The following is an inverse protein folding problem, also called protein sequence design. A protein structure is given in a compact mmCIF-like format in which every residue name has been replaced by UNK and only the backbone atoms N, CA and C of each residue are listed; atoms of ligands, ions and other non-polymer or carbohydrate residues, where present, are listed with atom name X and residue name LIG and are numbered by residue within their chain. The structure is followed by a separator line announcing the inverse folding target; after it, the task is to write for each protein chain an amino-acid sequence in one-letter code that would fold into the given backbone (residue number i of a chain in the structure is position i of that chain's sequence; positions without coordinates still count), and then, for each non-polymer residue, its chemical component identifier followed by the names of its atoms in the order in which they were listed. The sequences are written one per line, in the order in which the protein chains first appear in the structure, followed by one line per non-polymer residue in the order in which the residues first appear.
data_IF_144670372387
#
_entry.id   IF_144670372387
#
_cell.length_a   1.000
_cell.length_b   1.000
_cell.length_c   1.000
_cell.angle_alpha   90.00
_cell.angle_beta   90.00
_cell.angle_gamma   90.00
#
_symmetry.space_group_name_H-M   'P 1'
#
loop_
_entity.id
_entity.type
_entity.pdbx_description
1 polymer ?
#
# COMPACT_ATOMS: atom_id res chain seq x y z
N UNK A 1 -21.07 14.87 11.05
CA UNK A 1 -19.81 14.01 10.06
C UNK A 1 -20.03 12.37 10.84
N UNK A 2 -20.93 11.60 10.53
CA UNK A 2 -20.41 10.50 11.30
C UNK A 2 -18.96 9.71 11.54
N UNK A 3 -18.82 9.30 12.67
CA UNK A 3 -17.19 8.88 13.01
C UNK A 3 -16.96 7.86 11.51
N UNK A 4 -17.36 7.17 11.01
CA UNK A 4 -17.15 6.16 9.98
C UNK A 4 -16.51 7.27 8.95
N UNK A 5 -17.19 7.85 8.73
CA UNK A 5 -16.80 8.95 7.45
C UNK A 5 -15.55 9.81 7.90
N UNK A 6 -14.94 10.32 9.78
CA UNK A 6 -13.62 10.45 9.41
C UNK A 6 -12.69 9.25 9.07
N UNK A 7 -12.94 8.28 9.92
CA UNK A 7 -12.10 7.13 9.92
C UNK A 7 -11.55 6.66 8.08
N UNK A 8 -12.70 6.54 7.29
CA UNK A 8 -12.92 6.56 5.83
C UNK A 8 -11.64 7.72 5.17
N UNK A 9 -12.06 9.53 5.63
CA UNK A 9 -11.05 10.16 5.32
C UNK A 9 -9.67 9.87 5.83
N UNK A 10 -9.22 9.46 6.53
CA UNK A 10 -7.69 9.40 7.22
C UNK A 10 -7.48 8.28 6.74
N UNK A 11 -8.11 6.93 6.31
CA UNK A 11 -7.48 5.85 5.53
C UNK A 11 -7.20 6.74 4.06
N UNK A 12 -7.87 7.45 3.77
CA UNK A 12 -7.89 8.18 2.30
C UNK A 12 -6.50 9.11 2.47
N UNK A 13 -6.73 9.56 3.54
CA UNK A 13 -5.39 10.72 3.82
C UNK A 13 -3.44 9.31 3.71
N UNK A 14 -3.89 8.66 4.31
CA UNK A 14 -3.03 7.90 4.64
C UNK A 14 -2.70 7.12 3.65
N UNK A 15 -3.35 6.52 2.55
CA UNK A 15 -3.13 6.12 1.32
C UNK A 15 -2.37 6.94 -0.08
N UNK A 16 -2.59 8.19 0.63
CA UNK A 16 -2.62 9.29 -0.55
C UNK A 16 -0.89 9.66 0.23
N UNK A 17 -1.00 9.78 0.98
CA UNK A 17 0.84 9.59 1.53
C UNK A 17 1.25 8.34 0.99
N UNK A 18 1.41 7.41 0.96
CA UNK A 18 1.92 6.42 0.65
C UNK A 18 2.07 6.01 -0.52
N UNK A 19 1.00 6.31 -1.30
CA UNK A 19 1.25 6.82 -2.84
C UNK A 19 2.04 7.45 -3.35
N UNK A 20 2.65 8.90 -2.63
CA UNK A 20 3.57 9.84 -2.66
C UNK A 20 4.84 9.36 -2.60
N UNK A 21 4.66 9.17 -1.17
CA UNK A 21 6.39 7.84 -0.76
C UNK A 21 6.64 6.85 -1.85
N UNK A 22 5.53 5.80 -2.51
CA UNK A 22 6.18 5.39 -3.26
C UNK A 22 6.40 6.05 -4.81
N UNK A 23 5.82 6.91 -5.13
CA UNK A 23 6.61 7.61 -6.33
C UNK A 23 7.84 8.32 -6.16
N UNK A 24 7.86 8.53 -4.57
CA UNK A 24 9.48 8.96 -4.67
C UNK A 24 10.77 7.82 -4.56
N UNK A 25 10.12 6.85 -4.37
CA UNK A 25 10.88 5.40 -4.72
C UNK A 25 11.81 5.41 -3.27
N UNK A 26 11.33 6.12 -2.04
CA UNK A 26 11.40 5.89 -0.15
C UNK A 26 10.91 4.57 0.00
N UNK A 27 11.39 4.13 1.23
CA UNK A 27 10.77 3.81 2.33
C UNK A 27 9.89 2.36 1.69
N UNK A 28 10.34 1.50 0.65
CA UNK A 28 9.31 0.69 -0.04
C UNK A 28 9.07 -0.53 1.15
N UNK A 29 9.56 -1.28 1.37
CA UNK A 29 9.31 -2.14 2.40
C UNK A 29 8.60 -1.49 3.68
N UNK A 30 8.62 0.03 4.36
CA UNK A 30 7.69 0.36 5.07
C UNK A 30 6.63 0.58 4.95
N UNK A 31 6.32 0.84 3.18
CA UNK A 31 5.05 1.15 2.59
C UNK A 31 4.42 -0.23 2.45
N UNK A 32 5.37 -1.31 2.30
CA UNK A 32 4.78 -2.66 1.87
C UNK A 32 3.74 -2.80 3.28
N UNK A 33 4.56 -2.71 4.30
CA UNK A 33 3.83 -3.05 6.04
C UNK A 33 2.52 -2.62 6.13
N UNK A 34 2.56 -1.11 5.61
CA UNK A 34 1.17 -0.42 6.03
C UNK A 34 0.26 -0.49 5.43
N UNK A 35 0.35 -0.62 4.42
CA UNK A 35 -0.78 -0.76 2.83
C UNK A 35 -0.98 -2.35 3.02
N UNK A 36 -0.16 -3.11 3.69
CA UNK A 36 -1.29 -4.71 3.79
C UNK A 36 -2.04 -4.74 5.19
N UNK A 37 -1.33 -3.91 6.20
CA UNK A 37 -2.53 -3.07 7.75
C UNK A 37 -3.86 -2.70 6.81
N UNK A 38 -3.32 -1.59 6.22
CA UNK A 38 -5.02 -0.95 5.75
C UNK A 38 -5.71 -1.77 4.53
N UNK A 39 -5.43 -2.69 4.06
CA UNK A 39 -5.84 -3.78 3.42
C UNK A 39 -6.59 -4.93 4.19
N UNK A 40 -6.07 -5.36 4.98
CA UNK A 40 -6.73 -5.87 6.34
C UNK A 40 -8.33 -5.40 6.93
N UNK A 41 -7.50 -3.63 7.48
CA UNK A 41 -8.64 -3.43 7.78
C UNK A 41 -9.74 -2.99 6.50
N UNK A 42 -9.68 -2.21 5.85
CA UNK A 42 -10.79 -2.19 4.66
C UNK A 42 -11.24 -3.68 4.66
N UNK A 43 -10.54 -4.47 4.68
CA UNK A 43 -11.38 -5.99 4.36
C UNK A 43 -12.05 -6.29 5.12
N UNK A 44 -11.73 -6.12 6.36
CA UNK A 44 -13.00 -6.30 7.90
C UNK A 44 -13.82 -5.49 8.26
N UNK A 45 -13.24 -4.07 7.48
CA UNK A 45 -14.62 -3.16 7.63
C UNK A 45 -15.70 -4.11 6.42
N UNK A 46 -15.17 -3.86 5.07
CA UNK A 46 -16.28 -4.64 3.97
C UNK A 46 -16.99 -5.82 4.21
N UNK A 47 -16.65 -6.56 5.07
CA UNK A 47 -17.13 -7.42 5.33
C UNK A 47 -18.61 -7.14 6.48
N UNK A 48 -18.59 -6.32 6.88
CA UNK A 48 -19.77 -5.47 7.89
C UNK A 48 -21.08 -5.40 6.56
N UNK A 49 -22.25 -6.19 6.86
CA UNK A 49 -23.36 -5.82 5.65
C UNK A 49 -23.75 -4.36 6.00
N UNK A 50 -24.04 -3.83 7.60
CA UNK A 50 -24.75 -2.49 7.88
C UNK A 50 -23.95 -1.59 8.00
N UNK A 51 -23.14 -1.12 7.10
CA UNK A 51 -22.19 -0.41 6.31
C UNK A 51 -22.75 0.79 5.92
N UNK A 52 -23.41 1.70 5.88
CA UNK A 52 -23.69 2.54 5.42
C UNK A 52 -23.44 2.62 3.78
N UNK A 53 -24.25 2.49 2.17
CA UNK A 53 -23.66 2.38 0.96
C UNK A 53 -22.49 3.42 0.55
N UNK A 54 -22.39 4.88 0.92
CA UNK A 54 -21.66 5.87 0.65
C UNK A 54 -20.23 5.60 1.89
N UNK A 55 -20.22 5.06 2.59
CA UNK A 55 -19.27 4.43 3.38
C UNK A 55 -18.34 3.19 2.57
N UNK A 56 -19.28 2.13 1.86
CA UNK A 56 -18.80 1.16 1.74
C UNK A 56 -18.36 1.71 0.16
N UNK A 57 -18.93 2.08 -0.02
CA UNK A 57 -18.18 2.70 -1.83
C UNK A 57 -16.98 3.27 -1.65
N UNK A 58 -16.65 3.96 -0.97
CA UNK A 58 -15.26 4.83 -0.42
C UNK A 58 -14.59 3.94 0.32
N UNK A 59 -15.10 2.77 0.86
CA UNK A 59 -13.95 1.73 1.29
C UNK A 59 -13.78 1.19 0.54
N UNK A 60 -14.51 0.30 -0.85
CA UNK A 60 -14.27 -0.25 -1.70
C UNK A 60 -13.16 -0.02 -2.87
N UNK A 61 -13.33 1.47 -2.69
CA UNK A 61 -12.41 1.86 -3.48
C UNK A 61 -10.91 2.44 -3.28
N UNK A 62 -10.78 2.50 -1.78
CA UNK A 62 -9.87 3.19 -0.73
C UNK A 62 -9.02 1.48 -1.08
N UNK A 63 -9.89 0.23 -1.05
CA UNK A 63 -8.82 -0.80 -0.83
C UNK A 63 -8.53 -1.49 -2.55
N UNK A 64 -8.92 -1.22 -3.22
CA UNK A 64 -8.46 -1.50 -4.48
C UNK A 64 -7.37 -0.97 -4.95
N UNK A 65 -7.51 0.93 -4.11
CA UNK A 65 -6.50 1.27 -4.63
C UNK A 65 -4.96 1.02 -3.22
N UNK A 66 -5.14 0.70 -1.97
CA UNK A 66 -4.50 -0.11 -1.50
C UNK A 66 -3.76 -1.24 -2.01
N UNK A 67 -4.53 -2.31 -2.56
CA UNK A 67 -4.06 -3.36 -3.40
C UNK A 67 -2.74 -2.93 -4.52
N UNK A 68 -3.18 -1.98 -4.85
CA UNK A 68 -2.92 -1.58 -6.48
C UNK A 68 -1.29 -0.64 -5.79
N UNK A 69 -1.14 -0.21 -4.75
CA UNK A 69 -0.11 0.22 -3.86
C UNK A 69 0.51 -0.54 -3.52
N UNK A 70 0.27 -1.62 -2.88
CA UNK A 70 1.13 -3.42 -2.55
C UNK A 70 1.46 -3.61 -3.45
N UNK A 71 1.18 -4.07 -4.55
CA UNK A 71 1.56 -4.54 -5.60
C UNK A 71 2.59 -3.94 -6.57
N UNK A 72 2.80 -2.43 -6.80
CA UNK A 72 3.86 -2.29 -7.31
C UNK A 72 4.95 -1.52 -6.33
N UNK A 73 4.76 -1.50 -5.32
CA UNK A 73 5.95 -1.68 -4.12
C UNK A 73 6.51 -2.91 -3.98
N UNK A 74 5.77 -4.21 -4.05
CA UNK A 74 6.49 -5.35 -4.12
C UNK A 74 7.48 -4.95 -5.54
N UNK A 75 6.81 -5.10 -6.76
CA UNK A 75 7.31 -4.83 -7.68
C UNK A 75 8.59 -4.08 -7.65
N UNK A 76 9.19 -3.29 -7.01
CA UNK A 76 9.80 -2.17 -6.91
C UNK A 76 10.87 -2.67 -5.88
N UNK A 77 10.39 -3.10 -5.15
CA UNK A 77 11.33 -4.36 -3.72
C UNK A 77 11.90 -4.87 -4.95
N UNK A 78 11.27 -6.31 -5.53
CA UNK A 78 11.74 -7.10 -6.35
C UNK A 78 13.13 -6.46 -6.96
N UNK A 79 12.81 -5.43 -8.11
CA UNK A 79 13.83 -4.91 -8.82
C UNK A 79 15.36 -4.69 -8.20
N UNK A 80 14.91 -3.95 -6.93
CA UNK A 80 15.67 -3.14 -6.22
C UNK A 80 16.72 -4.14 -5.95
N UNK A 81 16.44 -5.68 -5.38
CA UNK A 81 17.06 -7.19 -4.84
C UNK A 81 17.77 -7.70 -6.07
N UNK A 82 16.93 -7.52 -7.03
CA UNK A 82 17.84 -8.09 -8.44
C UNK A 82 18.97 -7.45 -8.74
N UNK A 83 18.88 -6.16 -8.49
CA UNK A 83 19.78 -5.09 -9.18
C UNK A 83 21.09 -5.27 -8.04
N UNK A 84 21.01 -5.36 -6.78
CA UNK A 84 21.76 -5.42 -5.65
C UNK A 84 22.00 -7.19 -6.15
N UNK A 85 21.72 -8.25 -6.27
CA UNK A 85 22.38 -9.26 -6.49
C UNK A 85 23.37 -9.53 -8.09
N UNK A 86 22.78 -8.90 -9.02
CA UNK A 86 23.76 -8.41 -10.23
C UNK A 86 25.28 -7.87 -9.46
N UNK A 87 25.10 -6.63 -8.69
CA UNK A 87 25.84 -6.20 -8.95
C UNK A 87 27.14 -6.80 -7.65
N UNK A 88 26.92 -7.34 -7.14
CA UNK A 88 27.35 -8.22 -5.82
C UNK A 88 28.02 -9.48 -6.66
N UNK A 89 27.47 -10.25 -7.56
CA UNK A 89 27.98 -11.05 -8.65
C UNK A 89 29.26 -10.33 -9.60
N UNK A 90 28.44 -8.94 -10.31
CA UNK A 90 29.95 -8.32 -10.84
C UNK A 90 30.99 -8.20 -10.12
N UNK A 91 30.58 -7.51 -8.85
CA UNK A 91 32.25 -7.02 -7.95
C UNK A 91 33.15 -8.52 -7.89
N UNK A 92 32.25 -9.74 -7.52
CA UNK A 92 33.15 -11.03 -7.28
C UNK A 92 34.15 -11.48 -8.44
N UNK A 93 33.43 -10.98 -9.94
CA UNK A 93 34.08 -11.39 -11.26
C UNK A 93 35.68 -10.72 -11.61
N UNK A 94 35.63 -9.81 -10.48
CA UNK A 94 37.15 -8.43 -10.97
C UNK A 94 38.09 -8.76 -9.49
N UNK A 95 38.02 -9.48 -8.74
CA UNK A 95 38.47 -10.09 -7.38
C UNK A 95 39.25 -11.37 -7.92
#
# INVERSE_FOLDING_TARGET
MSDLTKIINEIRETIQFLEMQLESGSRIELIINHVEDIIESLGLMLSDTSLPENVRVEAEALYIKARYIAEKAKNILEMQERETRNLKTRSRAWE
#
